data_IF_913704269030
#
_entry.id   IF_913704269030
#
_cell.length_a   1.000
_cell.length_b   1.000
_cell.length_c   1.000
_cell.angle_alpha   90.00
_cell.angle_beta   90.00
_cell.angle_gamma   90.00
#
_symmetry.space_group_name_H-M   'P 1'
#
loop_
_entity.id
_entity.type
_entity.pdbx_description
1 polymer ?
#
# COMPACT_ATOMS: atom_id res chain seq x y z
N UNK A 1 18.48 15.16 -6.17
CA UNK A 1 19.29 13.97 -5.84
C UNK A 1 18.67 12.95 -5.23
N UNK A 2 18.45 11.80 -6.06
CA UNK A 2 17.58 10.84 -6.18
C UNK A 2 18.39 9.95 -4.44
N UNK A 3 18.17 10.44 -3.45
CA UNK A 3 18.48 9.53 -2.47
C UNK A 3 19.00 7.83 -2.92
N UNK A 4 20.06 7.74 -2.61
CA UNK A 4 20.32 5.92 -2.65
C UNK A 4 19.51 5.89 -1.78
N UNK A 5 18.64 4.28 -2.26
CA UNK A 5 17.99 3.61 -0.59
C UNK A 5 19.13 2.74 -0.53
N UNK A 6 19.16 2.56 1.24
CA UNK A 6 19.65 1.08 1.62
C UNK A 6 19.30 -0.24 0.83
N UNK A 7 20.28 -1.20 -0.12
CA UNK A 7 19.74 -2.63 -0.03
C UNK A 7 18.96 -3.25 0.93
N UNK A 8 19.84 -2.87 2.32
CA UNK A 8 19.20 -3.66 3.53
C UNK A 8 17.67 -3.43 3.77
N UNK A 9 17.49 -2.51 3.61
CA UNK A 9 15.68 -1.55 4.20
C UNK A 9 15.24 -2.19 3.51
N UNK A 10 15.65 -2.33 1.51
CA UNK A 10 14.63 -2.80 0.93
C UNK A 10 14.36 -4.38 0.70
N UNK A 11 15.44 -5.40 1.37
CA UNK A 11 15.70 -6.40 1.15
C UNK A 11 14.50 -6.78 2.67
N UNK A 12 14.52 -5.77 3.66
CA UNK A 12 13.57 -6.34 4.58
C UNK A 12 12.25 -5.89 4.28
N UNK A 13 11.57 -4.86 3.70
CA UNK A 13 10.52 -4.83 3.43
C UNK A 13 10.04 -5.71 2.26
N UNK A 14 10.82 -6.21 1.33
CA UNK A 14 10.47 -7.43 0.70
C UNK A 14 10.18 -8.22 1.48
N UNK A 15 10.88 -8.66 2.87
CA UNK A 15 11.14 -10.15 3.00
C UNK A 15 9.47 -10.07 3.97
N UNK A 16 9.51 -8.66 4.27
CA UNK A 16 7.81 -8.69 5.17
C UNK A 16 6.78 -8.84 4.13
N UNK A 17 6.92 -8.32 2.88
CA UNK A 17 6.18 -8.68 2.25
C UNK A 17 6.05 -10.19 1.79
N UNK A 18 7.06 -10.70 2.06
CA UNK A 18 6.91 -12.11 1.36
C UNK A 18 6.48 -13.36 2.71
N UNK A 19 6.97 -13.18 3.44
CA UNK A 19 6.56 -13.84 5.33
C UNK A 19 5.88 -12.99 5.94
N UNK A 20 4.63 -13.13 6.52
CA UNK A 20 3.79 -12.30 7.26
C UNK A 20 4.55 -12.15 8.82
N UNK A 21 4.91 -11.03 9.33
CA UNK A 21 5.74 -10.95 10.48
C UNK A 21 5.27 -10.40 11.70
N UNK A 22 4.96 -10.29 12.84
CA UNK A 22 4.94 -9.90 14.14
C UNK A 22 5.13 -8.89 14.19
N UNK A 23 4.34 -7.93 14.67
CA UNK A 23 4.52 -6.46 15.07
C UNK A 23 5.49 -6.29 15.83
N UNK A 24 6.61 -5.82 16.18
CA UNK A 24 7.22 -5.31 17.35
C UNK A 24 6.70 -4.82 18.62
N UNK A 25 7.01 -5.23 19.53
CA UNK A 25 6.43 -5.16 21.16
C UNK A 25 6.29 -3.52 21.48
N UNK A 26 7.10 -2.63 21.03
CA UNK A 26 7.57 -1.20 21.22
C UNK A 26 6.77 -0.29 20.49
N UNK A 27 6.20 -0.91 19.36
CA UNK A 27 5.40 0.04 18.10
C UNK A 27 3.90 -0.36 18.41
N UNK A 28 3.53 -1.71 19.46
CA UNK A 28 2.14 -1.87 19.37
C UNK A 28 1.10 -0.97 20.52
N UNK A 29 1.89 -0.11 20.60
CA UNK A 29 1.32 1.08 21.61
C UNK A 29 0.58 2.18 20.66
N UNK A 30 0.87 2.02 19.71
CA UNK A 30 1.05 3.35 18.77
C UNK A 30 -0.14 2.58 17.25
N UNK A 31 -1.54 2.19 17.40
CA UNK A 31 -2.57 2.15 16.60
C UNK A 31 -2.22 2.20 15.06
N UNK A 32 -2.51 1.70 14.50
CA UNK A 32 -2.09 1.34 12.86
C UNK A 32 -2.31 2.62 11.94
N UNK A 33 -3.66 3.55 12.19
CA UNK A 33 -3.97 4.50 11.95
C UNK A 33 -2.92 5.75 12.06
N UNK A 34 -2.49 5.95 13.12
CA UNK A 34 -1.64 6.88 13.68
C UNK A 34 -0.12 6.53 13.04
N UNK A 35 0.05 5.35 12.75
CA UNK A 35 1.89 4.61 12.20
C UNK A 35 1.48 4.86 10.79
N UNK A 36 0.17 5.12 10.03
CA UNK A 36 -0.48 5.26 8.67
C UNK A 36 -0.30 6.34 8.33
N UNK A 37 -1.19 7.59 9.14
CA UNK A 37 -0.41 8.90 9.32
C UNK A 37 0.99 9.53 9.04
N UNK A 38 1.51 8.72 9.65
CA UNK A 38 3.02 9.26 9.99
C UNK A 38 3.84 8.58 8.72
N UNK A 39 3.47 7.78 8.23
CA UNK A 39 4.14 7.02 7.22
C UNK A 39 4.09 7.75 5.84
N UNK A 40 2.37 8.32 5.93
CA UNK A 40 2.15 9.09 4.76
C UNK A 40 2.84 10.49 4.74
N UNK A 41 2.92 10.91 5.83
CA UNK A 41 3.53 12.73 5.89
C UNK A 41 4.96 12.41 5.13
N UNK A 42 5.92 11.03 5.81
CA UNK A 42 7.15 10.76 5.24
C UNK A 42 7.25 10.56 3.53
N UNK A 43 6.31 10.21 3.39
CA UNK A 43 5.78 9.85 1.66
C UNK A 43 5.78 11.43 1.26
N UNK A 44 4.94 11.89 1.78
CA UNK A 44 4.18 13.10 0.87
C UNK A 44 5.55 14.35 1.00
N UNK A 45 6.47 14.36 2.44
CA UNK A 45 7.48 15.12 2.60
C UNK A 45 9.36 14.56 1.28
N UNK A 46 8.67 13.66 0.84
CA UNK A 46 10.00 12.53 0.18
C UNK A 46 11.19 11.84 0.83
N UNK A 47 10.69 11.83 2.13
CA UNK A 47 11.63 10.71 3.29
C UNK A 47 11.31 9.50 2.95
N UNK A 48 12.25 8.95 1.76
CA UNK A 48 12.40 7.55 1.14
C UNK A 48 12.45 6.76 2.66
N UNK A 49 13.74 6.97 2.83
CA UNK A 49 14.55 6.02 3.28
C UNK A 49 13.79 5.67 4.97
N UNK A 50 13.34 6.95 5.60
CA UNK A 50 12.47 6.77 6.60
C UNK A 50 11.17 6.10 6.59
N UNK A 51 10.44 6.34 5.47
CA UNK A 51 9.49 5.19 5.32
C UNK A 51 9.37 4.06 5.25
N UNK A 52 10.92 3.63 4.17
CA UNK A 52 11.03 2.18 3.87
C UNK A 52 11.15 1.60 5.05
N UNK A 53 12.29 2.09 6.56
CA UNK A 53 12.72 1.93 7.67
C UNK A 53 11.39 1.21 8.53
N UNK A 54 10.20 2.40 8.62
CA UNK A 54 8.91 1.84 9.21
C UNK A 54 7.76 0.95 8.55
N UNK A 55 7.79 1.01 7.13
CA UNK A 55 6.97 0.38 6.68
C UNK A 55 6.84 -1.38 7.31
N UNK A 56 7.77 -2.21 7.62
CA UNK A 56 7.33 -3.31 8.04
C UNK A 56 6.45 -3.30 9.05
N UNK A 57 6.65 -2.63 10.21
CA UNK A 57 6.10 -2.82 11.34
C UNK A 57 4.92 -2.13 11.29
N UNK A 58 4.67 -1.11 10.19
CA UNK A 58 3.23 -0.22 9.98
C UNK A 58 2.68 -1.95 9.18
N UNK A 59 3.25 -2.58 8.32
CA UNK A 59 2.31 -3.93 7.63
C UNK A 59 1.66 -4.55 8.76
N UNK A 60 3.17 -4.68 9.73
CA UNK A 60 2.81 -5.80 10.44
C UNK A 60 1.64 -5.62 11.91
N UNK A 61 1.63 -4.58 12.58
CA UNK A 61 0.51 -3.82 13.21
C UNK A 61 -1.04 -3.68 12.43
N UNK A 62 -1.16 -3.65 10.95
CA UNK A 62 -2.53 -3.82 10.15
C UNK A 62 -2.66 -5.07 10.17
N UNK A 63 -2.13 -6.09 10.14
CA UNK A 63 -2.21 -7.26 10.13
C UNK A 63 -2.25 -8.01 10.97
N UNK A 64 -1.84 -7.48 11.97
CA UNK A 64 -2.47 -7.86 14.15
C UNK A 64 -3.81 -7.62 14.21
N UNK A 65 -4.63 -6.49 13.33
CA UNK A 65 -5.98 -6.03 13.85
C UNK A 65 -6.76 -7.10 13.50
N UNK A 66 -7.55 -6.99 14.35
CA UNK A 66 -8.82 -8.46 13.99
C UNK A 66 -9.99 -8.03 12.86
N UNK A 67 -9.54 -9.23 11.94
CA UNK A 67 -10.60 -9.37 10.31
C UNK A 67 -11.64 -8.70 10.73
N UNK A 68 -11.74 -7.43 10.08
CA UNK A 68 -13.53 -6.48 9.89
C UNK A 68 -13.21 -5.56 8.66
N UNK A 69 -14.15 -5.09 7.95
CA UNK A 69 -14.11 -4.45 6.91
C UNK A 69 -13.56 -3.28 7.10
N UNK A 70 -13.57 -2.64 8.24
CA UNK A 70 -12.59 -1.28 8.71
C UNK A 70 -11.06 -1.80 8.86
N UNK A 71 -10.77 -2.82 8.91
CA UNK A 71 -9.64 -3.20 9.24
C UNK A 71 -8.77 -3.41 7.48
N UNK A 72 -9.83 -4.05 7.32
CA UNK A 72 -9.69 -4.59 5.39
C UNK A 72 -9.27 -3.11 4.74
N UNK A 73 -9.98 -1.95 5.35
CA UNK A 73 -9.84 -0.73 4.79
C UNK A 73 -8.40 0.23 4.97
N UNK A 74 -8.08 -0.50 6.60
CA UNK A 74 -7.07 0.16 7.04
C UNK A 74 -5.70 -0.37 6.61
N UNK A 75 -6.05 -1.66 6.07
CA UNK A 75 -4.82 -2.92 5.09
C UNK A 75 -4.55 -2.75 3.79
N UNK A 76 -5.82 -1.91 3.11
CA UNK A 76 -5.98 -1.76 1.77
C UNK A 76 -4.84 -0.35 1.31
N UNK A 77 -5.14 0.59 2.70
CA UNK A 77 -4.38 1.93 2.54
C UNK A 77 -2.99 1.75 2.68
N UNK A 78 -2.73 0.93 3.88
CA UNK A 78 -1.10 0.65 3.98
C UNK A 78 -0.25 -0.45 3.21
N UNK A 79 -0.66 -1.12 2.24
CA UNK A 79 -0.65 -1.98 1.62
C UNK A 79 -0.17 -0.78 -0.27
N UNK A 80 -1.18 -0.41 -0.48
CA UNK A 80 -1.36 0.90 -1.21
C UNK A 80 -0.21 1.69 -1.52
N UNK A 81 0.69 2.40 0.01
CA UNK A 81 1.33 3.22 0.50
C UNK A 81 2.78 2.43 0.14
N UNK A 82 2.75 1.13 0.16
CA UNK A 82 3.80 0.61 0.50
C UNK A 82 4.23 0.29 -1.40
N UNK A 83 2.95 -0.05 -2.04
CA UNK A 83 3.30 -0.23 -3.52
C UNK A 83 3.53 1.30 -4.25
N UNK A 84 3.16 2.66 -3.94
CA UNK A 84 3.59 3.45 -3.95
C UNK A 84 4.68 3.72 -3.68
N UNK A 85 5.58 3.65 -2.42
CA UNK A 85 6.86 3.72 -1.67
C UNK A 85 7.55 3.04 -2.60
N UNK A 86 7.53 1.52 -3.04
CA UNK A 86 8.55 0.80 -3.47
C UNK A 86 8.66 0.91 -5.03
N UNK A 87 7.46 1.72 -5.78
CA UNK A 87 7.72 1.83 -7.36
C UNK A 87 8.66 3.21 -6.85
N UNK A 88 8.51 4.22 -6.18
CA UNK A 88 9.36 5.09 -6.43
C UNK A 88 10.94 4.72 -6.54
N UNK A 89 10.85 3.81 -5.14
CA UNK A 89 12.29 3.07 -4.94
C UNK A 89 12.77 2.50 -5.86
N UNK A 90 12.35 1.78 -7.09
CA UNK A 90 12.21 1.05 -8.30
C UNK A 90 12.55 -0.42 -7.76
N UNK A 91 11.99 -0.40 -7.09
CA UNK A 91 11.74 -2.10 -6.25
C UNK A 91 10.19 -2.56 -6.85
N UNK A 92 10.16 -2.30 -8.63
CA UNK A 92 8.91 -3.06 -9.05
C UNK A 92 8.66 -4.06 -9.04
N UNK A 93 9.17 -5.31 -8.29
CA UNK A 93 8.41 -6.71 -8.31
C UNK A 93 7.80 -6.39 -6.32
N UNK A 94 8.52 -5.55 -5.57
CA UNK A 94 7.73 -5.53 -4.22
C UNK A 94 6.77 -4.77 -4.66
N UNK A 95 6.71 -4.01 -5.15
CA UNK A 95 5.40 -2.90 -5.18
C UNK A 95 4.32 -3.52 -5.90
N UNK A 96 4.59 -4.03 -7.04
CA UNK A 96 3.46 -5.40 -7.23
C UNK A 96 3.09 -6.24 -6.51
N UNK A 97 3.94 -6.68 -5.61
CA UNK A 97 3.51 -7.53 -4.55
C UNK A 97 2.39 -6.88 -3.39
N UNK A 98 2.70 -5.56 -2.91
CA UNK A 98 1.67 -4.58 -2.21
C UNK A 98 0.49 -4.25 -3.41
N UNK A 99 0.55 -3.81 -4.23
CA UNK A 99 -0.36 -3.32 -5.27
C UNK A 99 -1.65 -4.75 -5.17
N UNK A 100 -1.04 -6.24 -5.66
CA UNK A 100 -1.49 -7.19 -5.49
C UNK A 100 -2.68 -7.31 -4.05
N UNK A 101 -1.97 -7.63 -2.82
CA UNK A 101 -2.22 -7.15 -1.58
C UNK A 101 -3.36 -6.03 -1.10
N UNK A 102 -2.98 -5.11 -1.70
CA UNK A 102 -4.23 -3.75 -1.76
C UNK A 102 -5.50 -4.22 -2.06
N UNK A 103 -5.54 -4.73 -3.84
CA UNK A 103 -7.04 -5.27 -4.18
C UNK A 103 -7.31 -6.19 -3.02
N UNK A 104 -6.83 -7.34 -2.64
CA UNK A 104 -7.38 -8.09 -1.85
C UNK A 104 -7.78 -7.82 -0.67
N UNK A 105 -7.42 -7.18 -0.25
CA UNK A 105 -8.28 -6.50 1.12
C UNK A 105 -8.78 -5.48 0.99
N UNK A 106 -9.31 -4.87 -0.37
CA UNK A 106 -10.24 -3.74 -0.67
C UNK A 106 -11.61 -4.38 -1.72
N UNK A 107 -11.16 -5.32 -1.65
CA UNK A 107 -12.10 -6.77 -2.06
C UNK A 107 -13.06 -6.73 -0.64
N UNK A 108 -12.28 -7.60 0.43
CA UNK A 108 -12.37 -7.80 1.58
C UNK A 108 -13.49 -6.13 2.66
N UNK A 109 -13.06 -5.61 2.24
CA UNK A 109 -13.26 -4.15 3.36
C UNK A 109 -14.79 -3.94 2.40
N UNK A 110 -15.27 -4.29 1.50
CA UNK A 110 -16.93 -3.92 0.60
C UNK A 110 -16.92 -2.26 0.63
N UNK A 111 -15.63 -1.62 0.23
CA UNK A 111 -15.55 -0.09 0.23
C UNK A 111 -15.33 0.05 -1.10
N UNK A 112 -16.33 0.87 -2.22
CA UNK A 112 -16.04 1.24 -3.13
C UNK A 112 -14.59 2.46 -3.61
N UNK A 113 -14.13 2.88 -2.03
CA UNK A 113 -13.03 3.52 -2.56
C UNK A 113 -11.98 3.22 -1.94
N UNK A 114 -12.01 1.87 -1.12
CA UNK A 114 -10.63 1.48 -1.19
C UNK A 114 -10.85 0.35 -2.24
N UNK A 115 -11.47 -0.16 -2.98
CA UNK A 115 -11.64 -0.53 -4.63
C UNK A 115 -10.69 0.38 -5.68
N UNK A 116 -11.18 1.43 -5.47
CA UNK A 116 -10.82 2.57 -6.28
C UNK A 116 -8.73 2.42 -6.14
N UNK A 117 -8.72 3.09 -4.63
CA UNK A 117 -7.73 3.35 -4.57
C UNK A 117 -6.62 2.29 -4.77
N UNK A 118 -7.13 1.07 -4.46
CA UNK A 118 -6.11 0.00 -4.78
C UNK A 118 -5.99 -0.35 -6.24
N UNK A 119 -6.94 -0.05 -7.15
CA UNK A 119 -7.21 -0.03 -8.94
C UNK A 119 -6.03 0.73 -9.79
N UNK A 120 -5.87 2.18 -8.64
CA UNK A 120 -4.79 3.35 -9.03
C UNK A 120 -3.83 2.75 -8.65
N UNK A 121 -3.35 2.23 -7.84
CA UNK A 121 -1.96 1.45 -7.45
C UNK A 121 -1.55 0.89 -8.65
N UNK A 122 -2.08 -0.32 -8.52
CA UNK A 122 -2.34 -1.35 -9.48
C UNK A 122 -2.03 -0.78 -10.55
N UNK A 123 -3.21 0.33 -11.41
CA UNK A 123 -2.90 0.75 -12.99
C UNK A 123 -1.14 1.31 -12.79
N UNK A 124 -1.03 1.75 -12.04
CA UNK A 124 0.26 2.62 -11.68
C UNK A 124 1.55 1.58 -12.07
N UNK A 125 1.48 0.46 -10.97
CA UNK A 125 2.62 -0.75 -11.52
C UNK A 125 2.43 -1.41 -12.60
N UNK A 126 1.25 -1.80 -13.30
CA UNK A 126 0.88 -2.16 -15.09
C UNK A 126 1.56 -1.28 -15.56
N UNK A 127 1.46 0.40 -15.57
CA UNK A 127 2.23 0.81 -16.95
C UNK A 127 3.81 0.70 -16.85
N UNK A 128 4.41 0.78 -15.20
CA UNK A 128 5.62 0.41 -15.38
C UNK A 128 6.15 -0.79 -15.57
N UNK A 129 5.11 -1.55 -15.96
CA UNK A 129 5.07 -3.31 -15.83
C UNK A 129 5.02 -3.00 -17.79
N UNK A 130 4.56 -1.75 -18.34
CA UNK A 130 4.89 -1.46 -20.33
C UNK A 130 2.93 -2.65 -20.51
N UNK A 131 2.15 -2.28 -19.05
CA UNK A 131 0.87 -3.31 -19.50
C UNK A 131 0.18 -2.59 -19.80
N UNK A 132 0.31 -1.05 -20.57
CA UNK A 132 -0.79 0.16 -20.69
C UNK A 132 -2.21 0.21 -20.48
N UNK A 133 -2.56 -1.12 -21.23
CA UNK A 133 -3.91 -1.43 -21.60
C UNK A 133 -4.76 -1.87 -20.36
N UNK A 134 -3.76 -2.97 -19.89
CA UNK A 134 -4.48 -3.31 -18.53
C UNK A 134 -4.77 -2.49 -17.74
N UNK A 135 -3.89 -1.62 -17.28
CA UNK A 135 -3.38 -0.24 -16.61
C UNK A 135 -4.86 0.59 -16.59
N UNK A 136 -5.29 1.01 -17.98
CA UNK A 136 -6.66 1.80 -18.36
C UNK A 136 -7.49 0.96 -18.07
N UNK A 137 -8.15 -0.02 -18.34
CA UNK A 137 -8.95 -1.11 -18.51
C UNK A 137 -9.46 -1.03 -16.49
N UNK A 138 -8.40 -1.09 -15.98
CA UNK A 138 -7.97 -1.66 -14.16
C UNK A 138 -8.34 -0.25 -13.66
N UNK A 139 -8.42 1.21 -14.04
CA UNK A 139 -8.55 2.50 -13.20
C UNK A 139 -9.81 2.88 -13.85
N UNK A 140 -10.29 2.62 -14.97
CA UNK A 140 -11.63 3.11 -15.55
C UNK A 140 -12.32 2.44 -15.22
N UNK A 141 -12.41 1.02 -15.05
CA UNK A 141 -13.59 -0.29 -14.22
C UNK A 141 -13.39 0.55 -12.95
N UNK A 142 -12.56 0.52 -12.05
CA UNK A 142 -13.04 1.25 -10.98
C UNK A 142 -13.56 2.59 -10.33
N UNK A 143 -12.94 3.63 -11.33
CA UNK A 143 -13.86 4.91 -11.74
C UNK A 143 -15.19 4.68 -12.14
N UNK A 144 -15.80 3.99 -12.97
CA UNK A 144 -16.84 3.51 -13.36
C UNK A 144 -17.81 3.11 -12.57
N UNK A 145 -17.56 2.15 -11.08
CA UNK A 145 -17.80 1.86 -10.13
C UNK A 145 -17.98 2.46 -8.85
N UNK A 146 -17.20 3.52 -8.78
CA UNK A 146 -17.32 4.81 -7.88
C UNK A 146 -18.07 5.35 -8.26
N UNK A 147 -18.38 5.79 -9.57
CA UNK A 147 -19.47 7.09 -10.22
C UNK A 147 -20.71 5.96 -9.74
N UNK A 148 -21.30 4.78 -10.38
CA UNK A 148 -22.35 4.66 -10.12
C UNK A 148 -22.45 4.10 -8.69
N UNK A 149 -21.93 4.89 -7.60
CA UNK A 149 -22.39 4.67 -6.25
C UNK A 149 -23.00 5.77 -5.93
N UNK A 150 -22.58 7.42 -6.28
CA UNK A 150 -23.40 8.75 -6.55
C UNK A 150 -22.39 9.04 -5.22
N UNK A 151 -21.26 8.66 -4.80
CA UNK A 151 -20.75 9.20 -3.46
C UNK A 151 -20.06 10.25 -4.56
N UNK A 152 -20.26 11.67 -3.74
CA UNK A 152 -19.73 12.56 -3.48
C UNK A 152 -17.71 12.45 -3.93
N UNK A 153 -17.29 13.23 -4.63
CA UNK A 153 -15.68 12.70 -4.78
C UNK A 153 -15.41 14.19 -4.52
#
# INVERSE_FOLDING_TARGET
MLATVPAGILAQLNHSLAVPTDPTTAVQHIGAAEQYRRARELFDAGQLVQLLDAMPDLLATANAASPSPAAYVQLTACYTLASETLNKAGAHKGSRLAADRAVIFADLAESPLSKTVAARALGIVLRHQGNYERADGVVIAAANALEATGLPT
#
